data_IF_075296943642
#
_entry.id   IF_075296943642
#
_cell.length_a   1.000
_cell.length_b   1.000
_cell.length_c   1.000
_cell.angle_alpha   90.00
_cell.angle_beta   90.00
_cell.angle_gamma   90.00
#
_symmetry.space_group_name_H-M   'P 1'
#
loop_
_entity.id
_entity.type
_entity.pdbx_description
1 polymer ?
#
# COMPACT_ATOMS: atom_id res chain seq x y z
N UNK A 1 -18.95 -4.85 -14.93
CA UNK A 1 -19.60 -3.82 -12.89
C UNK A 1 -18.22 -3.11 -13.20
N UNK A 2 -18.52 -1.69 -13.20
CA UNK A 2 -17.71 -0.39 -13.38
C UNK A 2 -17.34 -0.15 -12.12
N UNK A 3 -16.18 0.37 -11.51
CA UNK A 3 -15.34 0.85 -10.94
C UNK A 3 -16.16 2.22 -10.23
N UNK A 4 -16.69 2.25 -8.64
CA UNK A 4 -17.54 2.79 -8.44
C UNK A 4 -16.84 4.47 -8.55
N UNK A 5 -17.83 5.56 -9.75
CA UNK A 5 -16.65 6.99 -9.72
C UNK A 5 -17.07 7.77 -8.55
N UNK A 6 -15.91 7.74 -7.72
CA UNK A 6 -15.76 8.47 -6.68
C UNK A 6 -15.08 8.60 -5.27
N UNK A 7 -14.49 6.89 -5.34
CA UNK A 7 -13.64 6.88 -4.07
C UNK A 7 -12.34 7.38 -4.56
N UNK A 8 -11.88 8.96 -4.16
CA UNK A 8 -10.52 8.83 -3.99
C UNK A 8 -9.59 8.06 -3.20
N UNK A 9 -8.89 7.33 -3.66
CA UNK A 9 -7.89 5.89 -3.21
C UNK A 9 -7.96 5.09 -3.74
N UNK A 10 -7.14 3.97 -3.40
CA UNK A 10 -7.00 3.01 -3.48
C UNK A 10 -7.92 2.13 -3.40
N UNK A 11 -9.21 1.55 -4.17
CA UNK A 11 -10.50 1.06 -3.82
C UNK A 11 -10.05 -0.48 -3.13
N UNK A 12 -11.39 -0.92 -2.67
CA UNK A 12 -11.41 -2.02 -1.51
C UNK A 12 -11.83 -3.24 -2.70
N UNK A 13 -11.81 -3.35 -3.78
CA UNK A 13 -12.01 -4.61 -4.75
C UNK A 13 -11.19 -4.17 -6.17
N UNK A 14 -10.14 -5.34 -6.24
CA UNK A 14 -9.86 -5.42 -7.61
C UNK A 14 -10.85 -6.69 -8.23
N UNK A 15 -11.82 -7.38 -6.76
CA UNK A 15 -12.71 -7.86 -7.88
C UNK A 15 -11.97 -9.26 -7.91
N UNK A 16 -10.74 -9.53 -8.21
CA UNK A 16 -9.60 -10.60 -8.76
C UNK A 16 -8.65 -11.52 -8.26
N UNK A 17 -8.52 -12.35 -8.28
CA UNK A 17 -6.84 -12.66 -7.88
C UNK A 17 -5.84 -12.18 -8.08
N UNK A 18 -5.81 -11.24 -9.57
CA UNK A 18 -5.02 -10.54 -9.82
C UNK A 18 -5.08 -9.49 -9.79
N UNK A 19 -4.57 -8.36 -9.37
CA UNK A 19 -4.14 -7.04 -9.41
C UNK A 19 -4.44 -6.20 -10.73
N UNK A 20 -5.03 -5.82 -11.28
CA UNK A 20 -4.86 -4.71 -12.53
C UNK A 20 -3.95 -3.58 -12.62
N UNK A 21 -3.85 -3.36 -13.73
CA UNK A 21 -2.76 -1.79 -13.55
C UNK A 21 -3.30 -0.74 -12.81
N UNK A 22 -2.94 -0.37 -11.88
CA UNK A 22 -3.53 0.91 -10.98
C UNK A 22 -2.23 1.03 -9.90
N UNK A 23 -2.92 2.11 -9.28
CA UNK A 23 -1.91 2.05 -7.44
C UNK A 23 -2.39 1.41 -6.60
N UNK A 24 -2.38 0.90 -5.60
CA UNK A 24 -2.90 -0.19 -4.62
C UNK A 24 -2.50 0.26 -3.45
N UNK A 25 -3.36 0.49 -2.22
CA UNK A 25 -2.53 0.64 -1.04
C UNK A 25 -2.72 -0.45 -0.33
N UNK A 26 -2.38 -1.37 0.52
CA UNK A 26 -1.97 -2.44 1.11
C UNK A 26 -0.66 -2.71 2.10
N UNK A 27 -0.85 -4.04 2.77
CA UNK A 27 0.47 -4.19 3.38
C UNK A 27 1.23 -5.52 2.56
N UNK A 28 1.96 -5.09 3.20
CA UNK A 28 3.18 -6.03 1.77
C UNK A 28 3.52 -7.10 3.53
N UNK A 29 3.50 -8.14 3.34
CA UNK A 29 2.81 -9.87 4.32
C UNK A 29 4.60 -9.89 4.27
N UNK A 30 4.42 -10.85 2.90
CA UNK A 30 6.05 -11.14 2.46
C UNK A 30 6.92 -10.88 0.96
N UNK A 31 8.06 -10.84 0.60
CA UNK A 31 8.57 -10.75 -0.44
C UNK A 31 9.80 -11.71 -0.69
N UNK A 32 9.75 -12.29 -1.86
CA UNK A 32 10.31 -13.24 -2.69
C UNK A 32 11.10 -12.79 -3.50
N UNK A 33 12.03 -13.14 -4.24
CA UNK A 33 13.02 -12.49 -5.80
C UNK A 33 12.46 -11.66 -6.48
N UNK A 34 10.85 -12.28 -6.82
CA UNK A 34 10.54 -11.88 -7.90
C UNK A 34 8.71 -11.76 -7.71
N UNK A 35 8.09 -11.61 -6.70
CA UNK A 35 7.20 -11.56 -6.30
C UNK A 35 6.68 -10.72 -4.76
N UNK A 36 6.06 -10.39 -4.63
CA UNK A 36 5.37 -9.94 -3.60
C UNK A 36 4.15 -10.53 -3.05
N UNK A 37 4.10 -11.30 -1.69
CA UNK A 37 2.68 -11.12 -0.97
C UNK A 37 1.92 -9.77 -0.22
N UNK A 38 1.12 -9.93 -0.99
CA UNK A 38 0.24 -8.56 -0.53
C UNK A 38 -1.27 -8.37 0.01
N UNK A 39 -1.58 -8.03 1.14
CA UNK A 39 -2.71 -7.81 1.63
C UNK A 39 -3.02 -6.27 1.30
N UNK A 40 -3.93 -6.23 -0.05
CA UNK A 40 -5.13 -5.32 -0.15
C UNK A 40 -5.80 -4.75 0.94
N UNK A 41 -5.77 -3.43 1.06
CA UNK A 41 -6.69 -2.42 2.05
C UNK A 41 -7.29 -0.89 1.42
N UNK A 42 -8.19 -0.66 2.35
CA UNK A 42 -8.66 0.58 1.43
C UNK A 42 -7.82 2.04 1.75
N UNK A 43 -7.27 2.78 1.12
CA UNK A 43 -7.04 3.86 2.13
C UNK A 43 -8.27 5.19 1.14
N UNK A 44 -9.20 5.24 1.99
CA UNK A 44 -10.26 6.32 1.74
C UNK A 44 -10.05 7.63 2.18
N UNK A 45 -10.23 8.44 1.23
CA UNK A 45 -10.46 9.74 1.16
C UNK A 45 -11.85 10.16 1.07
N UNK A 46 -12.09 11.83 1.83
CA UNK A 46 -13.41 12.56 2.10
C UNK A 46 -13.95 12.38 0.57
N UNK A 47 -15.30 12.48 0.09
CA UNK A 47 -16.33 12.30 1.16
C UNK A 47 -16.54 10.44 1.23
N UNK A 48 -15.96 9.60 0.77
CA UNK A 48 -15.60 7.99 0.98
C UNK A 48 -15.59 7.82 2.42
N UNK A 49 -14.43 8.74 2.99
CA UNK A 49 -14.34 8.23 4.42
C UNK A 49 -15.46 8.66 5.40
N UNK A 50 -15.97 9.37 5.24
CA UNK A 50 -16.72 10.13 6.49
C UNK A 50 -18.21 9.01 7.00
N UNK A 51 -18.61 7.95 5.49
CA UNK A 51 -19.49 7.05 6.45
C UNK A 51 -18.77 6.39 7.64
N UNK A 52 -17.28 6.17 8.23
CA UNK A 52 -16.70 5.41 8.79
C UNK A 52 -15.82 5.99 10.01
N UNK A 53 -15.83 7.51 9.95
CA UNK A 53 -14.98 8.55 11.50
C UNK A 53 -16.31 8.29 11.69
N UNK A 54 -15.95 7.92 13.17
CA UNK A 54 -16.42 8.76 14.32
C UNK A 54 -16.71 10.84 14.97
N UNK A 55 -18.01 10.65 15.47
CA UNK A 55 -17.95 12.29 15.80
C UNK A 55 -16.45 13.01 16.34
N UNK A 56 -15.68 12.21 17.12
CA UNK A 56 -14.27 12.37 17.31
C UNK A 56 -13.49 12.74 16.18
N UNK A 57 -13.47 11.92 15.22
CA UNK A 57 -12.44 11.57 13.94
C UNK A 57 -12.86 12.73 13.35
N UNK A 58 -14.49 13.09 12.53
CA UNK A 58 -14.49 14.01 11.87
C UNK A 58 -14.35 15.70 13.24
N UNK A 59 -14.26 16.11 14.61
CA UNK A 59 -14.47 17.06 15.00
C UNK A 59 -12.57 17.00 15.12
N UNK A 60 -11.69 15.93 14.92
CA UNK A 60 -10.50 16.14 14.57
C UNK A 60 -10.18 16.85 13.29
N UNK A 61 -10.66 16.85 12.51
CA UNK A 61 -9.98 17.38 11.06
C UNK A 61 -9.28 15.82 10.22
N UNK A 62 -9.42 14.91 10.65
CA UNK A 62 -8.74 13.18 10.33
C UNK A 62 -9.92 13.26 8.78
N UNK A 63 -9.27 13.39 7.58
CA UNK A 63 -10.31 13.55 6.49
C UNK A 63 -9.72 12.05 5.62
N UNK A 64 -9.11 10.82 6.43
CA UNK A 64 -8.85 9.54 5.70
C UNK A 64 -9.07 9.05 6.75
N UNK A 65 -9.57 7.53 6.16
CA UNK A 65 -10.16 6.32 6.89
C UNK A 65 -9.41 5.06 6.16
N UNK A 66 -8.96 4.19 6.99
CA UNK A 66 -7.83 2.93 6.77
C UNK A 66 -9.07 1.55 6.55
N UNK A 67 -9.43 0.46 5.74
CA UNK A 67 -10.00 -0.15 5.94
C UNK A 67 -9.61 -1.73 5.60
N UNK A 68 -9.04 -2.30 6.41
CA UNK A 68 -8.71 -4.12 5.83
C UNK A 68 -9.75 -5.06 6.19
N UNK A 69 -10.78 -5.42 5.09
CA UNK A 69 -11.39 -6.08 5.12
C UNK A 69 -11.65 -7.16 4.46
N UNK A 70 -10.23 -7.19 3.89
CA UNK A 70 -9.85 -8.62 2.51
C UNK A 70 -9.46 -9.30 3.64
N UNK A 71 -9.92 -10.55 3.07
CA UNK A 71 -9.79 -12.14 3.69
C UNK A 71 -8.55 -12.08 2.65
N UNK A 72 -8.47 -12.00 1.40
CA UNK A 72 -7.02 -12.25 0.97
C UNK A 72 -6.24 -11.73 0.60
N UNK A 73 -5.09 -12.88 1.01
CA UNK A 73 -3.68 -12.13 0.33
C UNK A 73 -3.43 -12.59 -1.42
N UNK A 74 -2.50 -11.50 -1.93
CA UNK A 74 -2.46 -12.24 -3.19
C UNK A 74 -0.88 -12.54 -3.40
N UNK A 75 -0.69 -13.01 -4.30
CA UNK A 75 1.09 -13.13 -4.98
C UNK A 75 0.73 -12.40 -5.93
N UNK A 76 1.61 -11.05 -6.04
CA UNK A 76 1.75 -10.41 -7.21
C UNK A 76 3.28 -10.02 -7.77
N UNK A 77 3.16 -10.42 -9.15
CA UNK A 77 4.82 -10.25 -9.49
C UNK A 77 5.52 -9.42 -9.50
N UNK A 78 6.85 -9.54 -9.67
CA UNK A 78 7.57 -8.11 -9.63
C UNK A 78 8.41 -7.46 -11.25
N UNK A 79 7.97 -6.93 -11.58
CA UNK A 79 8.60 -6.58 -12.74
C UNK A 79 10.19 -6.61 -12.84
N UNK A 80 11.14 -6.76 -13.61
CA UNK A 80 12.16 -6.58 -14.21
C UNK A 80 12.72 -5.38 -13.75
N UNK A 81 13.67 -5.24 -12.85
CA UNK A 81 14.03 -3.24 -12.40
C UNK A 81 12.90 -2.63 -11.90
N UNK A 82 12.17 -3.25 -11.39
CA UNK A 82 11.03 -2.66 -10.22
C UNK A 82 12.04 -1.88 -9.02
N UNK A 83 11.61 -0.96 -8.72
CA UNK A 83 12.17 0.02 -7.88
C UNK A 83 11.05 0.35 -6.47
N UNK A 84 11.72 0.30 -4.81
CA UNK A 84 11.04 0.83 -4.02
C UNK A 84 11.25 2.00 -3.58
N UNK A 85 10.39 2.88 -3.37
CA UNK A 85 10.52 4.26 -2.56
C UNK A 85 10.56 4.15 -0.80
N UNK A 86 11.50 3.89 -0.20
CA UNK A 86 11.78 3.50 0.88
C UNK A 86 11.71 4.59 2.05
N UNK A 87 11.10 4.60 2.93
CA UNK A 87 11.00 5.95 3.95
C UNK A 87 12.25 5.54 4.93
N UNK A 88 13.14 6.75 4.56
CA UNK A 88 14.06 7.27 5.51
C UNK A 88 13.26 8.39 6.91
N UNK A 89 13.08 7.20 8.14
CA UNK A 89 12.59 8.49 9.40
C UNK A 89 13.37 9.20 9.85
N UNK A 90 15.23 8.85 9.68
CA UNK A 90 15.97 10.08 10.49
C UNK A 90 16.06 11.26 9.45
N UNK A 91 15.49 11.05 8.14
CA UNK A 91 14.98 12.85 7.38
C UNK A 91 14.06 12.85 7.09
N UNK A 92 12.85 12.08 7.24
CA UNK A 92 11.45 12.16 6.66
C UNK A 92 11.65 12.24 4.90
N UNK A 93 12.44 11.42 4.23
CA UNK A 93 12.83 11.37 3.13
C UNK A 93 12.39 10.20 2.64
N UNK A 94 11.94 10.14 1.14
CA UNK A 94 11.98 8.71 0.28
C UNK A 94 13.61 8.51 -0.27
N UNK A 95 13.68 7.65 -0.32
CA UNK A 95 15.13 6.83 -0.80
C UNK A 95 14.25 5.83 -1.91
N UNK A 96 15.01 5.55 -2.83
CA UNK A 96 15.03 5.04 -4.34
C UNK A 96 15.95 3.93 -4.32
N UNK A 97 15.27 2.51 -3.65
CA UNK A 97 16.53 1.20 -3.91
C UNK A 97 15.95 0.59 -4.49
N UNK A 98 16.42 0.11 -5.31
CA UNK A 98 16.32 -1.78 -6.11
C UNK A 98 16.11 -2.82 -5.66
N UNK A 99 14.14 -2.87 -6.20
CA UNK A 99 13.62 -3.69 -5.31
C UNK A 99 14.46 -5.46 -4.45
N UNK A 100 15.13 -5.77 -5.25
CA UNK A 100 16.26 -7.23 -4.61
C UNK A 100 17.12 -6.74 -3.21
N UNK A 101 17.32 -5.09 -2.98
CA UNK A 101 18.19 -4.40 -2.57
C UNK A 101 17.59 -4.21 -1.19
N UNK A 102 16.13 -4.31 -1.34
CA UNK A 102 14.86 -3.87 -0.35
C UNK A 102 14.13 -4.69 0.69
N UNK A 103 14.36 -4.72 2.11
CA UNK A 103 14.82 -3.53 2.45
C UNK A 103 16.08 -3.44 3.13
N UNK A 104 16.82 -2.14 2.37
CA UNK A 104 18.47 -1.27 2.73
C UNK A 104 18.32 -1.61 4.35
N UNK A 105 19.44 -3.00 4.58
CA UNK A 105 19.58 -3.14 5.50
C UNK A 105 20.57 -2.07 6.27
N UNK A 106 20.19 -1.38 7.80
CA UNK A 106 20.47 -0.48 9.03
C UNK A 106 19.70 1.13 8.40
N UNK A 107 18.47 0.76 7.67
CA UNK A 107 17.62 1.84 7.69
C UNK A 107 16.74 1.62 9.16
N UNK A 108 15.89 2.58 9.57
CA UNK A 108 15.51 2.58 11.20
C UNK A 108 13.75 2.00 10.67
N UNK A 109 13.48 2.24 9.20
CA UNK A 109 11.97 1.65 8.93
C UNK A 109 11.67 0.31 8.33
N UNK A 110 13.17 -0.53 8.09
CA UNK A 110 13.06 -1.98 8.66
C UNK A 110 12.40 -2.95 9.88
N UNK A 111 11.89 -2.25 10.95
CA UNK A 111 11.25 -2.13 11.98
C UNK A 111 10.00 -1.90 12.12
N UNK A 112 9.37 -1.32 11.57
CA UNK A 112 7.38 -0.96 11.28
C UNK A 112 6.68 -1.56 10.29
N UNK A 113 7.28 -2.27 10.09
CA UNK A 113 6.08 -3.42 9.51
C UNK A 113 5.18 -3.81 10.51
N UNK A 114 4.06 -3.45 11.29
CA UNK A 114 3.35 -3.98 12.60
C UNK A 114 3.12 -5.32 11.67
N UNK A 115 3.26 -6.45 12.67
CA UNK A 115 3.13 -8.02 12.84
C UNK A 115 2.06 -8.44 11.79
N UNK A 116 1.28 -7.55 10.57
CA UNK A 116 0.15 -7.49 9.39
C UNK A 116 0.96 -7.74 8.27
N UNK A 117 2.12 -6.50 7.95
CA UNK A 117 2.98 -6.47 7.15
C UNK A 117 3.46 -5.33 6.88
N UNK A 118 3.62 -4.35 5.80
CA UNK A 118 4.52 -3.22 5.78
C UNK A 118 3.47 -2.52 5.37
N UNK A 119 2.96 -1.43 5.33
CA UNK A 119 1.94 -0.44 4.62
C UNK A 119 2.60 0.16 3.42
N UNK A 120 2.00 -0.07 2.23
CA UNK A 120 2.94 0.37 1.14
C UNK A 120 1.59 0.72 -0.04
N UNK A 121 1.88 1.37 -1.18
CA UNK A 121 1.44 1.66 -2.16
C UNK A 121 2.26 1.18 -3.37
N UNK A 122 1.52 -0.28 -3.60
CA UNK A 122 2.15 -0.60 -5.21
C UNK A 122 1.45 -0.02 -6.33
N UNK A 123 2.71 0.15 -7.44
CA UNK A 123 2.20 0.24 -8.65
C UNK A 123 2.50 -0.83 -9.52
N UNK A 124 1.38 -0.96 -10.15
CA UNK A 124 1.14 -1.91 -10.90
C UNK A 124 0.91 -1.92 -12.41
N UNK A 125 1.77 -2.53 -13.58
CA UNK A 125 1.73 -2.36 -14.67
C UNK A 125 1.64 -3.35 -14.79
N UNK A 126 1.16 -3.77 -16.50
CA UNK A 126 1.04 -4.77 -16.69
C UNK A 126 1.05 -6.13 -16.20
N UNK A 127 0.35 -6.20 -15.08
CA UNK A 127 0.58 -7.06 -14.15
C UNK A 127 1.20 -7.46 -13.27
N UNK A 128 2.16 -6.89 -13.45
CA UNK A 128 3.29 -6.83 -12.18
C UNK A 128 3.71 -5.15 -11.60
N UNK A 129 4.43 -5.18 -10.41
CA UNK A 129 4.82 -4.20 -9.87
C UNK A 129 5.82 -3.87 -10.31
N UNK A 130 5.56 -2.63 -10.72
CA UNK A 130 7.13 -1.57 -11.10
C UNK A 130 7.57 -0.92 -10.14
N UNK A 131 6.90 -0.32 -9.26
CA UNK A 131 7.00 0.50 -8.30
C UNK A 131 6.23 0.11 -6.89
N UNK A 132 7.74 0.21 -5.71
CA UNK A 132 6.73 -0.04 -4.33
C UNK A 132 7.08 1.39 -3.51
N UNK A 133 6.07 1.74 -3.12
CA UNK A 133 6.62 3.02 -2.25
C UNK A 133 6.08 2.76 -0.44
N UNK A 134 6.88 2.25 0.57
CA UNK A 134 6.25 2.86 1.83
C UNK A 134 5.57 4.10 2.48
N UNK A 135 4.49 3.46 3.01
CA UNK A 135 3.74 4.16 3.92
C UNK A 135 3.51 4.81 5.24
N UNK A 136 3.57 5.63 5.65
CA UNK A 136 3.70 5.97 7.00
C UNK A 136 1.94 6.44 7.38
N UNK A 137 2.13 6.27 8.45
CA UNK A 137 0.72 7.09 9.00
C UNK A 137 1.41 6.95 10.52
N UNK A 138 0.99 8.52 10.57
CA UNK A 138 1.02 8.76 12.39
C UNK A 138 0.12 8.46 13.16
#
# INVERSE_FOLDING_TARGET
MHPEPGVQGSGCSPGTDDLPAGIWFGYLVAKDDDSVTFDLACYLTEPASLPYLSDDELDSGITWHLKNDNPRRREVPVAPGAVVYQLDLTTDEFVTVPFPAWPEPGRPYSGLCPGNGCPVWLFVNDSAVTEIMEAYFP
#
